data_IF_775634848619
#
_entry.id   IF_775634848619
#
_cell.length_a   1.000
_cell.length_b   1.000
_cell.length_c   1.000
_cell.angle_alpha   90.00
_cell.angle_beta   90.00
_cell.angle_gamma   90.00
#
_symmetry.space_group_name_H-M   'P 1'
#
loop_
_entity.id
_entity.type
_entity.pdbx_description
1 polymer ?
#
# COMPACT_ATOMS: atom_id res chain seq x y z
N UNK A 1 9.51 16.46 7.71
CA UNK A 1 11.10 17.17 7.68
C UNK A 1 11.81 17.84 6.72
N UNK A 2 12.16 18.54 6.68
CA UNK A 2 12.65 19.47 6.09
C UNK A 2 14.81 18.88 5.79
N UNK A 3 15.24 18.78 4.67
CA UNK A 3 16.58 18.35 4.51
C UNK A 3 17.08 19.44 3.88
N UNK A 4 18.35 19.70 4.26
CA UNK A 4 18.73 20.95 3.84
C UNK A 4 20.43 20.89 3.43
N UNK A 5 21.09 20.59 1.99
CA UNK A 5 22.07 20.08 1.89
C UNK A 5 23.39 21.73 1.11
N UNK A 6 24.17 21.34 2.20
CA UNK A 6 24.99 22.63 1.84
C UNK A 6 24.42 24.34 2.03
N UNK A 7 23.77 24.55 3.10
CA UNK A 7 22.82 25.52 3.42
C UNK A 7 23.60 26.97 3.06
N UNK A 8 24.83 26.87 3.27
CA UNK A 8 25.54 27.85 2.44
C UNK A 8 26.96 27.81 1.48
N UNK A 9 26.50 28.16 0.79
CA UNK A 9 27.50 28.06 -1.01
C UNK A 9 28.69 28.53 -0.42
N UNK A 10 28.97 29.30 0.52
CA UNK A 10 29.89 30.30 0.67
C UNK A 10 31.13 29.72 1.60
N UNK A 11 30.65 28.39 1.95
CA UNK A 11 31.57 27.65 3.32
C UNK A 11 32.06 26.21 2.35
N UNK A 12 33.19 26.38 2.85
CA UNK A 12 33.94 25.36 2.27
C UNK A 12 33.82 23.94 2.35
N UNK A 13 32.67 23.66 3.71
CA UNK A 13 32.77 23.06 4.42
C UNK A 13 30.97 21.60 4.21
N UNK A 14 30.93 20.76 3.50
CA UNK A 14 29.98 20.47 2.97
C UNK A 14 29.05 19.54 4.23
N UNK A 15 28.00 19.75 4.19
CA UNK A 15 27.13 19.23 5.17
C UNK A 15 25.81 19.32 5.40
N UNK A 16 24.98 18.53 5.77
CA UNK A 16 23.70 18.39 5.13
C UNK A 16 22.87 18.22 6.71
N UNK A 17 21.23 19.36 6.63
CA UNK A 17 20.80 19.01 7.79
C UNK A 17 19.68 18.52 7.61
N UNK A 18 19.27 17.57 8.56
CA UNK A 18 17.70 17.11 8.51
C UNK A 18 17.33 17.57 10.25
N UNK A 19 16.01 18.29 9.75
CA UNK A 19 15.28 18.81 11.34
C UNK A 19 13.81 18.40 10.76
N UNK A 20 13.05 18.40 11.89
CA UNK A 20 11.43 18.37 11.95
C UNK A 20 11.44 20.47 11.87
N UNK A 21 10.24 19.84 10.91
CA UNK A 21 9.36 21.51 11.32
C UNK A 21 8.11 21.18 11.73
N UNK A 22 7.83 22.73 12.03
CA UNK A 22 6.57 22.45 12.94
C UNK A 22 5.68 23.86 12.53
N UNK A 23 4.32 23.49 11.70
CA UNK A 23 3.70 24.75 11.20
C UNK A 23 2.43 24.79 12.25
N UNK A 24 3.03 25.82 12.92
CA UNK A 24 1.65 26.24 13.77
C UNK A 24 0.48 27.39 13.40
N UNK A 25 1.09 27.99 12.03
CA UNK A 25 0.15 28.73 11.70
C UNK A 25 0.16 28.81 9.90
N UNK A 26 -0.95 28.61 9.25
CA UNK A 26 -1.16 28.09 7.74
C UNK A 26 -1.50 29.25 7.15
N UNK A 27 -0.77 29.66 5.97
CA UNK A 27 -1.35 30.45 5.19
C UNK A 27 -2.05 29.43 3.54
N UNK A 28 -3.54 30.15 3.80
CA UNK A 28 -4.25 29.32 2.84
C UNK A 28 -4.78 30.75 2.09
N UNK A 29 -5.70 29.85 0.75
CA UNK A 29 -6.13 31.02 -0.90
C UNK A 29 -7.65 30.89 -0.28
N UNK A 30 -8.32 32.12 0.42
CA UNK A 30 -9.36 32.22 0.45
C UNK A 30 -10.09 32.48 -0.77
N UNK A 31 -10.45 31.97 -1.44
CA UNK A 31 -11.53 32.38 -2.61
C UNK A 31 -12.79 33.05 -2.57
N UNK A 32 -13.04 34.43 -2.64
CA UNK A 32 -14.33 34.88 -2.73
C UNK A 32 -15.18 35.38 -3.49
N UNK A 33 -15.22 34.42 -4.75
CA UNK A 33 -16.15 34.70 -5.91
C UNK A 33 -15.98 32.40 -6.85
N UNK A 34 -17.24 32.86 -7.41
CA UNK A 34 -17.48 31.68 -7.94
C UNK A 34 -16.64 31.38 -9.44
N UNK A 35 -15.79 32.30 -9.70
CA UNK A 35 -14.67 32.22 -10.65
C UNK A 35 -13.28 31.71 -9.92
N UNK A 36 -13.02 31.64 -9.15
CA UNK A 36 -11.89 31.06 -7.86
C UNK A 36 -11.25 31.96 -8.03
N UNK A 37 -11.31 33.28 -8.08
CA UNK A 37 -10.44 34.51 -7.82
C UNK A 37 -10.69 34.90 -6.01
N UNK A 38 -9.19 34.76 -5.34
CA UNK A 38 -8.79 34.91 -4.11
C UNK A 38 -8.05 35.84 -3.32
N UNK A 39 -7.62 35.15 -2.22
CA UNK A 39 -5.89 35.82 -2.21
C UNK A 39 -5.73 35.20 -1.28
N UNK A 40 -4.27 34.95 -0.87
CA UNK A 40 -3.64 34.16 0.23
C UNK A 40 -3.98 35.29 1.94
N UNK A 41 -4.13 34.46 2.37
CA UNK A 41 -4.14 34.54 4.18
C UNK A 41 -3.96 33.73 5.19
N UNK A 42 -3.46 34.55 6.33
CA UNK A 42 -3.36 33.61 7.33
C UNK A 42 -4.31 32.92 8.13
N UNK A 43 -3.82 31.70 8.99
CA UNK A 43 -5.17 31.10 9.50
C UNK A 43 -5.50 32.45 10.97
N UNK A 44 -6.93 33.00 11.65
CA UNK A 44 -6.66 33.28 12.29
C UNK A 44 -6.03 32.90 13.45
N UNK A 45 -6.54 31.93 13.61
CA UNK A 45 -5.92 30.35 14.38
C UNK A 45 -5.09 30.05 14.55
N UNK A 46 -3.98 30.04 14.89
CA UNK A 46 -2.86 29.09 15.44
C UNK A 46 -3.43 28.06 15.77
N UNK A 47 -2.81 26.73 14.90
CA UNK A 47 -2.76 25.08 15.52
C UNK A 47 -2.11 25.71 17.01
N UNK A 48 -3.00 24.44 17.64
CA UNK A 48 -1.92 24.50 19.32
C UNK A 48 -1.53 22.73 19.55
N UNK A 49 -0.27 22.52 19.61
CA UNK A 49 -0.06 20.81 19.41
C UNK A 49 0.75 20.94 20.42
N UNK A 50 1.36 19.77 21.32
CA UNK A 50 2.84 19.46 22.07
C UNK A 50 3.30 18.81 21.15
N UNK A 51 4.77 19.14 21.27
CA UNK A 51 6.12 18.93 20.27
C UNK A 51 6.96 17.72 21.44
N UNK A 52 7.04 16.42 20.91
CA UNK A 52 8.31 15.78 21.23
C UNK A 52 8.91 15.27 20.35
N UNK A 53 10.39 15.05 20.86
CA UNK A 53 11.59 14.40 19.66
C UNK A 53 12.23 13.60 20.78
N UNK A 54 12.68 12.84 20.10
CA UNK A 54 13.66 11.63 20.47
C UNK A 54 14.45 11.69 19.86
N UNK A 55 15.86 11.70 20.12
CA UNK A 55 17.11 11.17 19.55
C UNK A 55 17.52 10.21 19.69
N UNK A 56 17.95 9.17 19.31
CA UNK A 56 18.65 8.06 19.38
C UNK A 56 20.07 7.89 19.03
N UNK A 57 21.08 7.72 19.11
CA UNK A 57 22.49 8.10 18.98
C UNK A 57 23.13 6.80 18.70
N UNK A 58 23.68 6.18 17.36
CA UNK A 58 24.38 4.81 17.92
C UNK A 58 25.75 5.23 17.36
N UNK A 59 26.35 4.22 18.36
CA UNK A 59 27.65 4.51 17.97
C UNK A 59 28.52 3.40 16.55
N UNK A 60 29.83 3.29 16.00
CA UNK A 60 30.06 3.12 15.16
C UNK A 60 30.40 1.70 15.30
N UNK A 61 31.12 1.85 16.60
CA UNK A 61 31.79 -0.08 17.10
C UNK A 61 30.49 -0.64 18.09
N UNK A 62 29.23 -0.53 17.53
CA UNK A 62 28.57 -1.10 18.02
C UNK A 62 27.97 -1.55 19.54
N UNK A 63 28.77 -0.65 20.41
CA UNK A 63 28.61 -0.54 21.63
C UNK A 63 27.24 -0.14 21.99
N UNK A 64 26.07 0.57 21.54
CA UNK A 64 25.22 0.58 21.52
C UNK A 64 23.76 -0.16 21.59
N UNK A 65 24.37 -1.42 20.93
CA UNK A 65 23.43 -2.70 20.26
C UNK A 65 23.45 -2.65 18.73
N UNK A 66 23.46 -1.64 18.18
CA UNK A 66 23.51 -0.98 16.70
C UNK A 66 24.58 -0.91 15.83
N UNK A 67 24.53 -1.26 14.81
CA UNK A 67 25.67 -0.04 14.17
C UNK A 67 24.95 0.96 13.86
N UNK A 68 26.46 2.04 13.48
CA UNK A 68 25.96 3.59 13.11
C UNK A 68 26.28 3.88 11.47
N UNK A 69 24.77 2.91 10.89
CA UNK A 69 24.44 2.74 9.33
C UNK A 69 23.03 2.50 9.53
N UNK A 70 22.55 2.58 8.02
CA UNK A 70 21.14 2.66 7.74
C UNK A 70 20.48 1.42 8.39
N UNK A 71 21.55 -0.01 8.41
CA UNK A 71 20.94 -1.12 8.98
C UNK A 71 20.64 -0.93 10.68
N UNK A 72 21.47 -0.55 11.13
CA UNK A 72 21.36 0.33 12.85
C UNK A 72 20.34 0.87 13.00
N UNK A 73 20.02 1.68 11.79
CA UNK A 73 18.85 2.45 12.28
C UNK A 73 17.84 2.28 12.11
N UNK A 74 17.47 1.18 10.87
CA UNK A 74 15.92 0.65 11.24
C UNK A 74 15.84 -0.57 12.25
N UNK A 75 17.06 -1.37 12.30
CA UNK A 75 16.70 -2.17 13.42
C UNK A 75 16.42 -1.49 15.00
N UNK A 76 17.30 -0.46 15.23
CA UNK A 76 17.10 0.15 16.60
C UNK A 76 15.38 0.92 16.57
N UNK A 77 14.87 1.50 15.21
CA UNK A 77 13.59 1.96 15.29
C UNK A 77 12.79 0.78 15.28
N UNK A 78 12.63 -0.21 14.47
CA UNK A 78 12.06 -1.47 14.90
C UNK A 78 11.90 -2.15 16.25
N UNK A 79 12.96 -2.15 17.13
CA UNK A 79 12.89 -2.29 18.39
C UNK A 79 11.84 -1.01 19.31
N UNK A 80 12.38 0.22 19.17
CA UNK A 80 11.06 1.13 19.73
C UNK A 80 10.27 0.86 19.19
N UNK A 81 9.69 1.03 18.07
CA UNK A 81 8.37 0.53 17.59
C UNK A 81 7.44 -0.97 18.11
N UNK A 82 8.64 -1.77 18.52
CA UNK A 82 7.93 -3.04 19.32
C UNK A 82 7.42 -2.63 20.77
N UNK A 83 8.85 -2.19 21.28
CA UNK A 83 8.44 -1.50 22.69
C UNK A 83 7.77 -0.55 23.07
N UNK A 84 7.35 0.07 22.41
CA UNK A 84 5.96 1.30 22.23
C UNK A 84 4.71 0.36 21.32
N UNK A 85 4.36 -1.22 21.34
CA UNK A 85 3.39 -1.82 20.92
C UNK A 85 3.13 -1.43 19.58
N UNK A 86 3.73 -0.56 18.80
CA UNK A 86 3.18 -0.55 17.33
C UNK A 86 3.05 -1.62 16.75
N UNK A 87 4.59 -2.32 16.73
CA UNK A 87 4.91 -3.47 16.18
C UNK A 87 4.75 -4.68 16.99
N UNK A 88 4.18 -5.94 16.55
CA UNK A 88 4.24 -7.22 17.06
C UNK A 88 5.12 -8.14 16.33
N UNK A 89 6.20 -8.60 16.82
CA UNK A 89 6.85 -9.95 15.70
C UNK A 89 5.79 -10.65 15.71
N UNK A 90 5.98 -11.12 14.46
CA UNK A 90 5.21 -12.71 14.26
C UNK A 90 5.89 -13.38 13.45
N UNK A 91 5.93 -14.59 13.98
CA UNK A 91 6.80 -15.94 13.41
C UNK A 91 5.77 -16.34 12.18
N UNK A 92 7.00 -16.18 11.20
CA UNK A 92 6.42 -16.38 9.51
C UNK A 92 6.92 -18.14 9.91
N UNK A 93 5.49 -19.10 8.77
CA UNK A 93 5.88 -20.27 8.54
C UNK A 93 7.02 -20.63 7.73
N UNK A 94 8.10 -21.26 7.84
CA UNK A 94 8.43 -22.24 6.86
C UNK A 94 7.88 -22.42 5.51
N UNK A 95 7.81 -22.45 4.45
CA UNK A 95 7.61 -22.81 2.51
C UNK A 95 7.55 -21.89 1.92
N UNK A 96 6.83 -21.83 1.22
CA UNK A 96 6.31 -20.83 -0.09
C UNK A 96 5.90 -19.10 0.26
N UNK A 97 6.78 -18.26 -0.26
CA UNK A 97 6.15 -17.09 -0.12
C UNK A 97 4.64 -16.45 -0.49
N UNK A 98 3.97 -16.16 0.48
CA UNK A 98 3.17 -15.36 -0.35
C UNK A 98 3.05 -14.50 -1.93
N UNK A 99 1.93 -14.61 -2.42
CA UNK A 99 1.35 -13.80 -3.10
C UNK A 99 0.27 -13.07 -3.55
N UNK A 100 0.34 -11.83 -3.69
CA UNK A 100 -0.74 -11.14 -3.91
C UNK A 100 -1.72 -10.84 -4.88
N UNK A 101 -2.86 -10.72 -5.56
CA UNK A 101 -3.49 -11.43 -6.66
C UNK A 101 -4.61 -10.55 -5.89
N UNK A 102 -4.99 -9.30 -6.62
CA UNK A 102 -6.60 -8.14 -6.72
C UNK A 102 -7.13 -8.38 -8.18
N UNK A 103 -7.94 -8.83 -7.77
CA UNK A 103 -9.48 -8.33 -9.24
C UNK A 103 -9.97 -7.30 -9.28
N UNK A 104 -9.87 -7.00 -10.93
CA UNK A 104 -11.16 -5.74 -11.12
C UNK A 104 -12.03 -6.61 -11.17
N UNK A 105 -13.54 -6.71 -10.67
CA UNK A 105 -14.49 -7.12 -10.91
C UNK A 105 -15.45 -6.63 -11.93
N UNK A 106 -15.64 -5.17 -11.66
CA UNK A 106 -16.41 -4.61 -12.67
C UNK A 106 -16.17 -2.97 -11.84
N UNK A 107 -16.64 -2.12 -13.30
CA UNK A 107 -17.46 -0.30 -12.72
C UNK A 107 -17.95 -0.13 -14.01
N UNK A 108 -18.51 1.13 -13.58
CA UNK A 108 -19.52 1.61 -14.37
C UNK A 108 -19.06 3.25 -15.53
N UNK A 109 -19.90 2.78 -16.66
CA UNK A 109 -19.36 3.94 -17.32
C UNK A 109 -21.20 4.66 -17.76
N UNK A 110 -21.20 5.76 -18.80
CA UNK A 110 -22.22 6.43 -19.39
C UNK A 110 -23.12 5.14 -19.98
N UNK A 111 -24.13 5.26 -20.27
CA UNK A 111 -24.94 4.63 -21.16
C UNK A 111 -26.03 5.68 -21.66
N UNK A 112 -27.06 5.30 -22.75
CA UNK A 112 -27.81 5.62 -23.59
C UNK A 112 -28.61 6.40 -22.57
N UNK A 113 -29.32 5.70 -21.85
CA UNK A 113 -30.28 6.25 -20.24
C UNK A 113 -29.58 5.89 -19.39
N UNK A 114 -29.07 6.83 -18.41
CA UNK A 114 -28.24 6.48 -16.96
C UNK A 114 -26.50 5.72 -17.19
N UNK A 115 -26.49 4.47 -16.39
CA UNK A 115 -25.30 3.88 -16.29
C UNK A 115 -25.71 2.40 -16.92
N UNK A 116 -24.38 1.88 -17.02
CA UNK A 116 -23.87 0.32 -17.82
C UNK A 116 -22.93 -0.04 -17.04
N UNK A 117 -23.29 -1.18 -15.94
CA UNK A 117 -21.92 -1.86 -15.14
C UNK A 117 -21.04 -2.52 -15.96
N UNK A 118 -19.88 -2.22 -16.41
CA UNK A 118 -18.89 -2.90 -17.03
C UNK A 118 -18.52 -4.40 -16.06
N UNK A 119 -18.39 -5.62 -16.41
CA UNK A 119 -17.82 -6.69 -15.57
C UNK A 119 -16.68 -7.01 -16.50
N UNK A 120 -15.73 -7.18 -15.95
CA UNK A 120 -14.41 -7.41 -16.45
C UNK A 120 -14.03 -8.89 -15.78
N UNK A 121 -14.49 -9.38 -14.13
CA UNK A 121 -14.33 -10.49 -13.73
C UNK A 121 -15.36 -10.56 -12.88
N UNK A 122 -15.97 -11.60 -13.20
CA UNK A 122 -17.19 -12.34 -12.43
C UNK A 122 -16.62 -13.02 -11.44
N UNK A 123 -17.70 -14.11 -10.73
CA UNK A 123 -17.25 -15.01 -8.96
C UNK A 123 -16.26 -15.89 -10.12
N UNK A 124 -17.28 -16.51 -11.63
CA UNK A 124 -16.35 -17.96 -11.92
C UNK A 124 -14.79 -17.65 -12.61
N UNK A 125 -14.99 -16.09 -13.01
CA UNK A 125 -13.43 -15.56 -13.06
C UNK A 125 -12.57 -15.88 -12.43
N UNK A 126 -13.02 -14.96 -11.08
CA UNK A 126 -12.40 -15.33 -10.24
C UNK A 126 -11.56 -16.89 -10.03
N UNK A 127 -12.82 -17.79 -9.16
CA UNK A 127 -12.03 -18.87 -9.15
C UNK A 127 -11.60 -19.60 -10.47
N UNK A 128 -11.52 -19.42 -11.76
CA UNK A 128 -10.72 -19.98 -12.96
C UNK A 128 -9.15 -19.64 -12.83
N UNK A 129 -9.15 -18.40 -12.27
CA UNK A 129 -7.85 -17.52 -12.24
C UNK A 129 -6.98 -18.13 -11.06
N UNK A 130 -7.57 -18.30 -10.02
CA UNK A 130 -6.71 -18.61 -8.64
C UNK A 130 -6.66 -20.03 -9.03
N UNK A 131 -7.65 -21.34 -9.33
CA UNK A 131 -7.24 -22.54 -9.77
C UNK A 131 -6.08 -22.59 -10.92
N UNK A 132 -6.16 -21.58 -11.92
CA UNK A 132 -5.10 -21.71 -13.09
C UNK A 132 -3.77 -21.56 -12.11
N UNK A 133 -3.75 -20.15 -11.13
CA UNK A 133 -2.38 -20.14 -10.56
C UNK A 133 -2.11 -21.29 -8.92
N UNK A 134 -3.17 -22.08 -8.85
CA UNK A 134 -2.75 -23.19 -7.83
C UNK A 134 -1.70 -23.80 -8.68
N UNK A 135 -2.61 -24.63 -9.87
CA UNK A 135 -1.82 -25.68 -11.09
C UNK A 135 -0.63 -25.00 -11.43
N UNK A 136 -0.51 -23.54 -11.35
CA UNK A 136 1.16 -23.40 -11.89
C UNK A 136 1.97 -23.79 -10.49
N UNK A 137 1.86 -23.95 -9.15
CA UNK A 137 2.29 -24.02 -8.30
C UNK A 137 2.39 -23.10 -7.46
N UNK A 138 1.55 -22.08 -7.36
CA UNK A 138 1.35 -20.61 -6.88
C UNK A 138 0.01 -21.10 -5.70
N UNK A 139 0.28 -21.58 -4.58
CA UNK A 139 -0.66 -21.92 -3.61
C UNK A 139 -0.73 -20.69 -2.48
N UNK A 140 0.10 -20.04 -2.06
CA UNK A 140 0.00 -19.39 -0.69
C UNK A 140 -0.51 -17.98 -1.46
N UNK A 141 -1.77 -17.84 -1.82
CA UNK A 141 -2.09 -16.40 -2.44
C UNK A 141 -3.08 -16.07 -1.87
N UNK A 142 -3.08 -14.54 -1.30
CA UNK A 142 -4.60 -13.66 -0.72
C UNK A 142 -4.97 -13.02 -1.49
N UNK A 143 -6.05 -12.48 -1.63
CA UNK A 143 -6.80 -12.12 -3.36
C UNK A 143 -7.72 -10.64 -2.14
N UNK A 144 -7.91 -9.66 -3.21
CA UNK A 144 -8.61 -8.44 -2.57
C UNK A 144 -10.09 -8.31 -4.17
N UNK A 145 -11.00 -7.87 -3.49
CA UNK A 145 -11.98 -7.84 -4.94
C UNK A 145 -11.97 -6.54 -4.64
N UNK A 146 -11.92 -5.95 -6.45
CA UNK A 146 -12.56 -4.42 -6.16
C UNK A 146 -13.61 -4.35 -6.71
N UNK A 147 -14.91 -3.18 -6.72
CA UNK A 147 -15.84 -3.12 -7.67
C UNK A 147 -16.47 -4.60 -7.68
N UNK A 148 -16.47 -5.25 -6.86
CA UNK A 148 -17.52 -6.56 -6.12
C UNK A 148 -19.10 -5.77 -6.01
N UNK A 149 -19.38 -4.44 -5.78
CA UNK A 149 -20.52 -4.33 -5.66
C UNK A 149 -21.84 -3.52 -6.29
N UNK A 150 -22.59 -4.09 -6.83
CA UNK A 150 -23.82 -3.17 -7.07
C UNK A 150 -23.44 -2.02 -7.46
N UNK A 151 -23.29 -1.56 -9.33
CA UNK A 151 -22.82 -0.39 -8.67
C UNK A 151 -21.42 -0.05 -9.11
N UNK A 152 -20.77 -1.06 -8.69
CA UNK A 152 -19.29 -1.13 -8.71
C UNK A 152 -18.58 -0.36 -7.72
N UNK A 153 -17.35 -0.08 -7.63
CA UNK A 153 -16.39 0.88 -7.17
C UNK A 153 -17.00 2.69 -7.22
N UNK A 154 -17.27 2.86 -8.47
CA UNK A 154 -17.72 4.41 -8.69
C UNK A 154 -18.75 5.01 -8.05
N UNK A 155 -19.89 4.04 -8.20
CA UNK A 155 -21.27 4.67 -7.78
C UNK A 155 -21.54 4.06 -6.58
N UNK A 156 -21.13 2.55 -6.16
CA UNK A 156 -21.65 2.16 -4.92
C UNK A 156 -21.32 3.10 -3.67
N UNK A 157 -22.23 3.16 -2.71
CA UNK A 157 -21.89 3.92 -1.74
C UNK A 157 -21.13 3.08 -0.64
N UNK A 158 -19.79 3.16 0.03
CA UNK A 158 -18.93 2.59 0.94
C UNK A 158 -19.39 2.03 1.56
N UNK A 159 -20.41 1.92 2.47
CA UNK A 159 -20.81 1.14 3.63
C UNK A 159 -22.17 -0.04 2.69
N UNK A 160 -22.12 0.04 1.44
CA UNK A 160 -23.12 -0.73 0.80
C UNK A 160 -22.57 -2.08 0.47
N UNK A 161 -23.34 -3.17 1.11
CA UNK A 161 -23.40 -4.64 1.28
C UNK A 161 -24.15 -5.40 0.42
N UNK A 162 -24.55 -5.22 -1.03
CA UNK A 162 -24.84 -5.31 -2.23
C UNK A 162 -24.24 -5.85 -3.38
N UNK A 163 -24.97 -7.14 -3.82
CA UNK A 163 -24.22 -8.09 -5.23
C UNK A 163 -24.81 -7.81 -6.57
N UNK A 164 -24.52 -7.73 -7.45
CA UNK A 164 -24.71 -7.54 -9.06
C UNK A 164 -24.64 -9.03 -9.53
N UNK A 165 -26.52 -9.55 -10.08
CA UNK A 165 -26.11 -10.57 -10.64
C UNK A 165 -25.30 -11.15 -11.66
N UNK A 166 -24.77 -9.68 -11.92
CA UNK A 166 -23.61 -9.82 -13.29
C UNK A 166 -22.50 -10.24 -13.10
N UNK A 167 -22.19 -10.10 -11.95
CA UNK A 167 -20.95 -10.53 -11.48
C UNK A 167 -20.94 -11.83 -10.69
N UNK A 168 -21.89 -11.89 -9.85
CA UNK A 168 -21.92 -13.19 -8.91
C UNK A 168 -23.35 -12.83 -8.15
N UNK A 169 -24.23 -14.06 -7.62
CA UNK A 169 -25.32 -13.45 -6.54
C UNK A 169 -24.61 -13.76 -4.95
N UNK A 170 -24.61 -13.33 -3.72
CA UNK A 170 -24.00 -13.39 -2.54
C UNK A 170 -23.46 -14.88 -2.27
N UNK A 171 -24.18 -15.76 -2.62
CA UNK A 171 -24.27 -17.33 -2.23
C UNK A 171 -23.28 -18.04 -3.10
N UNK A 172 -23.10 -17.54 -4.37
CA UNK A 172 -21.92 -17.89 -4.76
C UNK A 172 -20.19 -17.03 -5.02
N UNK A 173 -20.46 -15.94 -3.92
CA UNK A 173 -19.37 -15.48 -3.60
C UNK A 173 -19.22 -15.71 -1.79
N UNK A 174 -19.97 -16.41 -1.27
CA UNK A 174 -19.86 -17.05 -0.11
C UNK A 174 -19.84 -18.87 -0.30
N UNK A 175 -19.98 -19.26 -1.42
CA UNK A 175 -19.26 -20.71 -1.92
C UNK A 175 -17.67 -20.26 -1.98
N UNK A 176 -17.39 -19.29 -2.96
CA UNK A 176 -16.11 -19.21 -3.10
C UNK A 176 -15.05 -18.95 -2.15
N UNK A 177 -15.47 -17.77 -1.36
CA UNK A 177 -14.64 -17.70 0.07
C UNK A 177 -14.51 -19.21 1.09
N UNK A 178 -15.58 -19.53 0.75
CA UNK A 178 -15.16 -20.59 1.70
C UNK A 178 -14.53 -22.14 1.14
N UNK A 179 -14.64 -22.39 -0.18
CA UNK A 179 -13.78 -22.99 -0.87
C UNK A 179 -12.33 -23.23 -0.92
N UNK A 180 -12.17 -21.19 -1.25
CA UNK A 180 -10.58 -21.29 -1.19
C UNK A 180 -10.07 -20.94 0.42
N UNK A 181 -10.84 -20.75 0.83
CA UNK A 181 -10.14 -21.02 2.39
C UNK A 181 -9.63 -22.09 2.54
N UNK A 182 -10.43 -23.26 2.66
CA UNK A 182 -10.42 -24.69 2.73
C UNK A 182 -8.85 -24.97 1.94
N UNK A 183 -8.61 -24.48 1.13
CA UNK A 183 -7.76 -24.38 -0.45
C UNK A 183 -6.10 -23.66 0.98
N UNK A 184 -6.69 -22.60 1.87
CA UNK A 184 -5.53 -21.38 2.27
C UNK A 184 -5.33 -20.64 1.78
N UNK A 185 -6.24 -20.30 0.82
CA UNK A 185 -5.86 -18.91 -0.01
C UNK A 185 -7.13 -17.82 0.56
N UNK A 186 -6.61 -17.00 0.86
CA UNK A 186 -7.62 -15.77 1.58
C UNK A 186 -7.93 -14.61 1.00
N UNK A 187 -9.70 -14.48 0.15
CA UNK A 187 -9.77 -13.58 -0.67
C UNK A 187 -10.63 -12.81 0.59
N UNK A 188 -10.49 -11.35 0.12
CA UNK A 188 -10.78 -10.16 0.51
C UNK A 188 -11.96 -9.36 0.05
N UNK A 189 -13.06 -8.85 0.39
CA UNK A 189 -13.49 -7.72 -0.52
C UNK A 189 -12.33 -6.50 -0.04
N UNK A 190 -12.68 -5.59 -1.23
CA UNK A 190 -11.84 -4.37 -1.02
C UNK A 190 -12.61 -2.82 -1.01
N UNK A 191 -12.17 -1.96 -0.31
CA UNK A 191 -12.68 -0.82 -0.38
C UNK A 191 -12.10 0.49 -0.23
N UNK A 192 -12.21 1.51 -0.94
CA UNK A 192 -11.80 2.79 -0.70
C UNK A 192 -13.47 3.68 0.12
N UNK A 193 -13.25 4.16 1.29
CA UNK A 193 -13.79 4.75 2.47
C UNK A 193 -13.79 6.29 2.54
N UNK A 194 -12.93 6.54 1.78
CA UNK A 194 -12.46 8.14 1.47
C UNK A 194 -12.69 8.77 0.17
N UNK A 195 -12.28 8.03 -0.96
CA UNK A 195 -13.02 8.53 -2.19
C UNK A 195 -14.02 8.81 -2.61
N UNK A 196 -14.98 9.70 -2.38
CA UNK A 196 -16.68 10.30 -2.98
C UNK A 196 -16.89 10.81 -4.12
N UNK A 197 -18.35 11.07 -4.81
CA UNK A 197 -18.49 11.96 -5.64
C UNK A 197 -20.18 11.84 -5.54
N UNK A 198 -20.44 13.07 -5.61
CA UNK A 198 -21.93 13.10 -6.07
C UNK A 198 -22.92 12.54 -6.56
N UNK A 199 -22.73 11.63 -7.14
CA UNK A 199 -23.82 10.15 -7.70
C UNK A 199 -23.56 9.29 -6.80
N UNK A 200 -22.62 9.29 -6.14
CA UNK A 200 -21.98 7.73 -5.25
C UNK A 200 -22.95 8.52 -4.25
N UNK A 201 -22.68 9.83 -3.61
CA UNK A 201 -23.63 10.34 -2.28
C UNK A 201 -23.73 11.49 -2.23
N UNK A 202 -24.46 11.80 -0.97
CA UNK A 202 -24.64 13.52 -1.01
C UNK A 202 -23.57 13.95 -0.42
N UNK A 203 -22.56 14.94 -1.32
CA UNK A 203 -21.52 15.75 -0.10
C UNK A 203 -21.88 16.79 1.07
N UNK A 204 -23.28 17.37 1.10
CA UNK A 204 -23.84 18.35 2.06
C UNK A 204 -23.31 17.76 3.17
N UNK A 205 -23.90 16.42 3.36
CA UNK A 205 -23.38 15.30 4.98
C UNK A 205 -22.26 14.67 4.82
N UNK A 206 -21.45 14.41 3.78
CA UNK A 206 -20.20 13.17 3.80
C UNK A 206 -19.20 13.46 3.43
N UNK A 207 -19.16 15.23 2.63
CA UNK A 207 -17.58 15.57 2.14
C UNK A 207 -17.06 16.49 3.64
N UNK A 208 -15.86 16.04 3.45
CA UNK A 208 -15.04 17.53 3.71
C UNK A 208 -14.57 18.60 3.90
N UNK A 209 -14.36 19.48 4.31
CA UNK A 209 -14.53 20.92 3.71
C UNK A 209 -12.75 21.36 3.90
N UNK A 210 -12.70 22.21 3.37
CA UNK A 210 -11.32 23.32 3.44
C UNK A 210 -11.96 24.23 4.14
N UNK A 211 -10.26 25.17 4.86
CA UNK A 211 -10.82 25.96 5.62
C UNK A 211 -11.80 27.33 5.12
N UNK A 212 -11.84 27.21 3.93
CA UNK A 212 -12.23 27.82 3.31
C UNK A 212 -14.29 28.06 3.36
N UNK A 213 -14.84 26.82 3.77
CA UNK A 213 -15.56 26.01 4.19
C UNK A 213 -16.06 25.36 2.31
N UNK A 214 -15.12 25.57 1.35
CA UNK A 214 -15.70 24.78 0.22
C UNK A 214 -15.18 23.15 0.53
N UNK A 215 -16.27 22.07 -0.27
CA UNK A 215 -15.59 20.76 -0.25
C UNK A 215 -14.05 20.21 -0.69
N UNK A 216 -13.70 19.37 -0.63
CA UNK A 216 -12.27 19.26 0.02
C UNK A 216 -12.38 18.45 -1.53
N UNK A 217 -11.97 18.83 -2.35
CA UNK A 217 -11.73 17.96 -4.03
C UNK A 217 -10.74 17.26 -3.85
N UNK A 218 -10.91 16.20 -4.85
CA UNK A 218 -9.25 15.59 -5.13
C UNK A 218 -8.79 16.26 -6.19
N UNK A 219 -7.22 15.91 -6.82
CA UNK A 219 -6.66 17.09 -7.51
C UNK A 219 -7.83 16.76 -8.79
N UNK A 220 -7.72 18.48 -9.41
CA UNK A 220 -8.18 18.43 -10.48
C UNK A 220 -7.26 17.89 -11.82
N UNK A 221 -6.20 17.50 -11.72
CA UNK A 221 -5.45 17.47 -12.94
C UNK A 221 -5.58 15.68 -13.13
N UNK A 222 -6.68 14.73 -12.23
CA UNK A 222 -6.94 14.04 -12.71
C UNK A 222 -8.33 13.86 -14.08
N UNK A 223 -8.03 13.50 -15.04
CA UNK A 223 -8.83 13.57 -16.49
C UNK A 223 -9.33 12.49 -16.38
N UNK A 224 -11.03 12.52 -16.44
CA UNK A 224 -11.92 11.36 -16.71
C UNK A 224 -12.29 11.12 -17.75
N UNK A 225 -12.46 10.02 -18.70
CA UNK A 225 -12.69 9.04 -19.46
C UNK A 225 -14.28 10.31 -20.41
N UNK A 226 -14.38 10.93 -21.00
CA UNK A 226 -15.77 10.99 -21.78
C UNK A 226 -16.70 10.86 -21.29
N UNK A 227 -16.82 9.09 -21.18
CA UNK A 227 -18.03 8.20 -21.14
C UNK A 227 -17.89 8.26 -19.47
N UNK A 228 -17.14 8.43 -18.92
CA UNK A 228 -16.95 8.56 -17.53
C UNK A 228 -18.58 9.02 -16.78
N UNK A 229 -18.88 8.28 -16.11
CA UNK A 229 -20.49 9.07 -14.89
C UNK A 229 -19.90 9.87 -14.16
N UNK A 230 -18.94 9.92 -13.98
CA UNK A 230 -18.36 11.41 -12.97
C UNK A 230 -17.37 12.14 -13.42
N UNK A 231 -17.18 13.55 -13.34
CA UNK A 231 -16.08 14.35 -13.03
C UNK A 231 -15.25 14.62 -12.31
N UNK A 232 -15.34 14.45 -11.44
CA UNK A 232 -14.94 15.12 -10.05
C UNK A 232 -15.18 14.02 -8.77
N UNK A 233 -14.62 14.01 -7.65
CA UNK A 233 -14.31 13.21 -6.34
C UNK A 233 -13.74 14.61 -5.55
N UNK A 234 -14.16 13.88 -4.54
CA UNK A 234 -14.14 14.44 -2.86
C UNK A 234 -13.46 13.76 -2.05
N UNK A 235 -13.17 14.57 -1.01
CA UNK A 235 -13.02 13.36 0.03
C UNK A 235 -13.96 13.33 1.33
N UNK A 236 -14.47 12.29 1.82
CA UNK A 236 -15.00 11.84 3.01
C UNK A 236 -15.04 12.54 3.96
N UNK A 237 -16.01 12.85 5.03
CA UNK A 237 -15.72 13.42 6.77
C UNK A 237 -15.16 11.94 7.05
N UNK A 238 -13.80 12.30 8.40
CA UNK A 238 -13.42 11.19 8.41
C UNK A 238 -14.28 10.30 9.31
N UNK A 239 -15.22 11.23 10.40
CA UNK A 239 -16.16 10.72 11.13
C UNK A 239 -17.35 9.60 9.89
N UNK A 240 -17.28 10.19 9.08
CA UNK A 240 -17.88 9.28 7.97
C UNK A 240 -17.48 7.75 7.40
N UNK A 241 -16.05 8.36 7.14
CA UNK A 241 -15.01 7.09 6.65
C UNK A 241 -14.86 6.02 7.66
N UNK A 242 -14.86 6.54 9.40
CA UNK A 242 -14.86 5.37 10.53
C UNK A 242 -16.24 4.69 10.69
N UNK A 243 -17.48 5.01 10.58
CA UNK A 243 -19.03 4.90 10.41
C UNK A 243 -18.74 3.41 9.27
N UNK A 244 -18.19 3.86 8.01
CA UNK A 244 -18.91 3.42 6.68
C UNK A 244 -17.25 1.96 7.21
N UNK A 245 -16.37 2.00 7.42
CA UNK A 245 -15.49 1.11 7.56
C UNK A 245 -15.94 0.33 8.47
N UNK A 246 -16.47 0.61 9.87
CA UNK A 246 -17.46 -0.02 11.05
C UNK A 246 -18.52 -1.04 10.18
N UNK A 247 -19.13 -0.34 9.46
CA UNK A 247 -20.33 -1.05 8.89
C UNK A 247 -20.46 -1.79 7.69
N UNK A 248 -19.33 -1.71 7.10
CA UNK A 248 -19.22 -2.72 6.16
C UNK A 248 -18.16 -4.22 6.73
N UNK A 249 -17.14 -3.42 7.40
CA UNK A 249 -16.89 -4.89 8.06
C UNK A 249 -17.49 -6.03 8.71
N UNK A 250 -18.48 -4.88 9.94
CA UNK A 250 -19.33 -6.14 10.60
C UNK A 250 -20.49 -6.93 9.58
N UNK A 251 -20.25 -6.58 8.19
CA UNK A 251 -20.96 -7.41 7.34
C UNK A 251 -20.47 -8.43 6.25
N UNK A 252 -19.12 -8.33 6.69
CA UNK A 252 -18.36 -9.09 5.69
C UNK A 252 -17.45 -10.03 6.68
N UNK A 253 -17.46 -10.01 7.53
CA UNK A 253 -16.67 -10.77 8.84
C UNK A 253 -17.33 -11.98 8.97
N UNK A 254 -18.66 -12.32 8.44
CA UNK A 254 -19.08 -13.90 8.55
C UNK A 254 -18.68 -14.24 7.54
N UNK A 255 -18.45 -14.12 6.37
CA UNK A 255 -17.75 -14.92 5.08
C UNK A 255 -16.25 -14.84 4.83
N UNK A 256 -16.11 -13.41 5.42
CA UNK A 256 -14.40 -12.95 4.91
C UNK A 256 -13.21 -13.31 5.89
N UNK A 257 -11.96 -13.82 6.24
CA UNK A 257 -11.24 -13.99 7.02
C UNK A 257 -10.00 -12.81 7.21
N UNK A 258 -10.78 -12.27 5.92
CA UNK A 258 -9.77 -10.66 5.77
C UNK A 258 -10.61 -9.27 5.12
N UNK A 259 -9.76 -8.49 5.14
CA UNK A 259 -10.49 -6.99 4.32
C UNK A 259 -9.69 -6.05 3.86
N UNK A 260 -9.78 -5.59 2.96
CA UNK A 260 -8.79 -4.47 2.42
C UNK A 260 -9.30 -3.41 2.25
N UNK A 261 -8.55 -2.11 3.34
CA UNK A 261 -9.20 -1.05 3.30
C UNK A 261 -7.81 -0.07 2.25
N UNK A 262 -8.93 0.76 1.41
CA UNK A 262 -7.93 1.35 0.35
C UNK A 262 -8.78 3.09 0.99
N UNK A 263 -7.71 4.22 0.85
CA UNK A 263 -7.65 5.69 0.64
C UNK A 263 -7.60 5.70 2.21
N UNK A 264 -8.41 5.28 3.25
CA UNK A 264 -8.16 4.96 4.57
C UNK A 264 -7.03 5.01 5.09
N UNK A 265 -6.41 4.04 4.66
CA UNK A 265 -4.95 3.59 4.92
C UNK A 265 -3.92 4.70 4.87
N UNK A 266 -4.10 5.81 3.79
CA UNK A 266 -3.04 6.38 3.79
C UNK A 266 -3.47 8.26 3.78
N UNK A 267 -4.67 8.22 2.87
CA UNK A 267 -5.23 9.27 3.33
C UNK A 267 -6.35 9.47 4.68
N UNK A 268 -5.46 11.33 5.51
CA UNK A 268 -5.89 11.33 6.55
C UNK A 268 -6.51 13.13 6.18
N UNK A 269 -7.25 13.70 6.52
CA UNK A 269 -8.39 14.77 6.10
C UNK A 269 -8.65 15.47 7.52
N UNK A 270 -8.58 17.11 7.52
CA UNK A 270 -9.70 17.34 8.44
C UNK A 270 -10.22 18.36 8.03
N UNK A 271 -11.40 18.90 8.67
CA UNK A 271 -12.51 19.45 8.35
C UNK A 271 -13.18 20.74 8.58
N UNK A 272 -14.01 21.25 8.39
CA UNK A 272 -14.28 22.86 8.85
C UNK A 272 -14.97 23.46 8.33
N UNK A 273 -15.61 24.06 9.00
CA UNK A 273 -17.06 25.20 9.12
C UNK A 273 -16.95 26.03 9.44
N UNK A 274 -17.99 27.42 9.17
CA UNK A 274 -18.08 28.48 9.93
C UNK A 274 -17.16 29.08 10.80
N UNK A 275 -17.21 28.41 11.89
CA UNK A 275 -17.08 28.29 13.56
C UNK A 275 -16.03 28.13 13.40
N UNK A 276 -14.85 27.41 12.19
CA UNK A 276 -13.52 26.86 12.91
C UNK A 276 -13.49 25.26 12.61
N UNK A 277 -12.77 24.63 12.70
CA UNK A 277 -12.12 22.96 12.86
C UNK A 277 -13.43 22.46 13.41
N UNK A 278 -13.93 21.32 12.60
CA UNK A 278 -15.06 20.48 13.09
C UNK A 278 -14.34 19.36 13.37
N UNK A 279 -13.06 18.92 12.66
CA UNK A 279 -12.33 18.04 13.16
C UNK A 279 -11.02 18.30 12.86
N UNK A 280 -10.11 18.14 13.18
CA UNK A 280 -9.16 17.92 13.10
C UNK A 280 -7.92 17.15 12.29
N UNK A 281 -6.69 16.96 12.29
CA UNK A 281 -5.99 15.34 11.84
C UNK A 281 -6.17 14.63 12.78
N UNK A 282 -5.89 14.94 14.04
CA UNK A 282 -5.54 14.24 15.05
C UNK A 282 -6.69 13.85 15.79
N UNK A 283 -7.92 13.96 15.19
CA UNK A 283 -9.30 13.97 15.62
C UNK A 283 -9.33 12.96 14.43
N UNK A 284 -9.31 13.06 13.10
CA UNK A 284 -9.59 12.00 12.65
C UNK A 284 -8.66 10.49 12.39
N UNK A 285 -7.26 10.82 12.68
CA UNK A 285 -6.73 9.78 12.81
C UNK A 285 -7.25 8.72 14.07
N UNK A 286 -7.45 9.75 15.29
CA UNK A 286 -8.15 8.72 16.26
C UNK A 286 -9.42 7.93 15.59
N UNK A 287 -10.30 8.67 15.18
CA UNK A 287 -11.38 8.05 14.51
C UNK A 287 -11.33 6.52 13.13
N UNK A 288 -10.34 6.81 12.63
CA UNK A 288 -9.79 5.95 11.35
C UNK A 288 -9.46 4.42 12.61
N UNK A 289 -7.98 5.19 13.09
CA UNK A 289 -7.33 4.38 13.75
C UNK A 289 -8.44 3.02 14.67
N UNK A 290 -9.22 3.55 15.60
CA UNK A 290 -10.60 3.22 16.22
C UNK A 290 -11.79 2.31 15.36
N UNK A 291 -12.03 2.59 14.07
CA UNK A 291 -12.63 2.25 13.11
C UNK A 291 -11.95 1.06 12.93
N UNK A 292 -10.36 1.19 12.14
CA UNK A 292 -9.87 -0.25 11.95
C UNK A 292 -9.40 -1.38 12.54
N UNK A 293 -9.07 -1.00 14.03
CA UNK A 293 -8.87 -1.50 15.21
C UNK A 293 -10.37 -2.94 16.01
N UNK A 294 -11.48 -1.74 15.72
CA UNK A 294 -13.08 -2.80 15.65
C UNK A 294 -12.87 -3.72 14.13
N UNK A 295 -12.26 -3.50 12.95
CA UNK A 295 -12.66 -4.32 11.79
C UNK A 295 -11.61 -5.37 12.31
N UNK A 296 -10.61 -5.12 13.07
CA UNK A 296 -9.66 -6.06 12.93
C UNK A 296 -9.98 -6.81 14.43
N UNK A 297 -10.39 -6.57 15.02
CA UNK A 297 -10.74 -8.27 15.85
C UNK A 297 -11.61 -9.42 15.86
N UNK A 298 -11.67 -9.18 14.49
CA UNK A 298 -12.46 -10.07 13.64
C UNK A 298 -12.02 -10.90 12.70
N UNK A 299 -11.28 -10.04 11.76
CA UNK A 299 -10.63 -10.14 10.49
C UNK A 299 -8.98 -9.45 10.28
N UNK A 300 -8.38 -10.12 9.48
CA UNK A 300 -6.93 -10.26 9.39
C UNK A 300 -7.30 -8.62 8.18
N UNK A 301 -6.38 -7.35 8.76
CA UNK A 301 -6.61 -6.29 8.11
C UNK A 301 -5.47 -5.82 6.96
N UNK A 302 -5.51 -5.91 5.26
CA UNK A 302 -4.80 -5.38 4.91
C UNK A 302 -4.91 -3.98 4.27
N UNK A 303 -3.87 -2.91 4.03
CA UNK A 303 -4.29 -2.27 4.13
C UNK A 303 -2.94 -1.61 2.94
N UNK A 304 -3.36 -1.01 1.79
CA UNK A 304 -2.71 -0.35 1.11
C UNK A 304 -1.77 0.92 1.25
N UNK A 305 -0.31 1.23 1.42
CA UNK A 305 0.59 1.63 1.97
C UNK A 305 -0.13 2.62 2.83
N UNK A 306 -0.03 2.17 3.86
CA UNK A 306 -0.71 2.39 5.48
C UNK A 306 -0.02 3.74 6.12
N UNK A 307 -0.27 4.72 6.59
CA UNK A 307 0.16 5.19 7.45
C UNK A 307 1.08 4.80 8.83
N UNK A 308 1.60 5.00 9.78
CA UNK A 308 2.47 4.77 10.88
C UNK A 308 1.54 4.38 11.92
N UNK A 309 0.76 5.16 11.99
CA UNK A 309 -0.17 4.86 13.52
C UNK A 309 -1.36 3.87 12.63
N UNK A 310 -1.42 3.17 11.88
CA UNK A 310 -2.18 2.25 11.28
C UNK A 310 -1.65 0.74 11.62
N UNK A 311 -0.05 0.97 11.59
CA UNK A 311 0.64 -0.86 11.65
C UNK A 311 0.52 -1.28 12.83
N UNK A 312 0.37 -1.05 13.63
CA UNK A 312 -0.33 -1.70 15.03
C UNK A 312 -1.44 -2.82 14.88
N UNK A 313 -2.33 -2.34 13.31
CA UNK A 313 -3.13 -3.10 13.12
C UNK A 313 -3.37 -3.38 11.59
N UNK A 314 -2.26 -3.36 10.59
CA UNK A 314 -1.91 -3.89 9.38
C UNK A 314 -1.66 -5.44 10.12
N UNK A 315 -1.90 -6.66 9.21
CA UNK A 315 -1.57 -7.52 9.11
C UNK A 315 -0.47 -7.82 7.80
N UNK A 316 -1.13 -7.00 6.46
CA UNK A 316 -0.74 -7.20 5.49
C UNK A 316 -0.63 -5.57 4.87
N UNK A 317 0.45 -5.10 4.78
CA UNK A 317 0.88 -4.13 4.10
C UNK A 317 1.12 -3.77 2.18
N UNK A 318 0.03 -3.76 1.53
CA UNK A 318 -0.13 -3.68 0.40
C UNK A 318 1.00 -2.45 -0.61
N UNK A 319 0.94 -2.55 -1.79
CA UNK A 319 1.80 -1.59 -2.31
C UNK A 319 3.31 -0.49 -1.71
N UNK A 320 4.03 -1.25 -1.03
CA UNK A 320 5.00 -0.86 -0.28
C UNK A 320 5.89 -0.36 -1.00
N UNK A 321 6.49 1.00 -1.00
CA UNK A 321 7.49 0.97 -2.34
C UNK A 321 8.83 0.30 -2.05
N UNK A 322 9.12 0.83 -3.80
CA UNK A 322 10.57 -0.40 -4.09
C UNK A 322 11.87 0.61 -4.72
N UNK A 323 11.89 2.24 -4.66
CA UNK A 323 12.61 3.01 -4.62
C UNK A 323 12.59 4.17 -3.94
N UNK A 324 13.30 4.87 -4.53
CA UNK A 324 13.53 6.71 -4.35
C UNK A 324 13.14 7.55 -5.09
N UNK A 325 13.03 8.76 -4.57
CA UNK A 325 13.02 9.92 -5.50
C UNK A 325 14.45 10.12 -6.34
N UNK A 326 15.08 8.81 -6.47
CA UNK A 326 16.27 9.07 -7.81
C UNK A 326 16.92 10.22 -7.77
N UNK A 327 17.20 11.36 -6.44
CA UNK A 327 17.82 12.60 -7.11
C UNK A 327 19.47 12.61 -7.05
N UNK A 328 19.83 13.41 -7.50
CA UNK A 328 21.24 13.29 -8.69
C UNK A 328 22.44 12.78 -7.59
N UNK A 329 22.11 13.16 -6.24
CA UNK A 329 22.83 13.31 -5.60
C UNK A 329 23.06 11.98 -4.63
N UNK A 330 21.49 10.28 -4.52
CA UNK A 330 21.45 9.53 -3.96
C UNK A 330 22.47 8.25 -4.72
N UNK A 331 23.17 7.35 -3.92
CA UNK A 331 24.01 6.04 -4.40
C UNK A 331 23.45 5.15 -4.42
N UNK A 332 22.59 5.38 -3.07
CA UNK A 332 21.51 4.31 -3.36
C UNK A 332 20.40 3.72 -2.89
N UNK A 333 19.78 3.30 -2.86
CA UNK A 333 17.90 2.54 -2.58
C UNK A 333 18.61 2.11 -1.77
N UNK A 334 17.85 2.36 -0.17
CA UNK A 334 18.05 1.51 1.04
C UNK A 334 16.60 1.29 1.50
N UNK A 335 16.07 -0.28 1.22
CA UNK A 335 14.88 -0.56 1.80
C UNK A 335 14.46 -0.66 3.50
N UNK A 336 15.08 0.95 3.94
CA UNK A 336 14.99 1.14 4.94
C UNK A 336 12.92 0.01 5.70
N UNK A 337 12.42 1.02 5.42
CA UNK A 337 10.65 0.56 5.17
C UNK A 337 10.41 -0.76 5.51
N UNK A 338 11.59 -1.62 4.83
CA UNK A 338 11.57 -3.01 4.50
C UNK A 338 12.00 -4.15 6.18
N UNK A 339 13.26 -3.42 6.28
CA UNK A 339 14.03 -3.79 7.25
C UNK A 339 13.08 -3.21 8.47
N UNK A 340 12.68 -2.43 8.33
CA UNK A 340 11.43 -1.79 9.89
C UNK A 340 10.74 -3.22 9.99
N UNK A 341 9.57 -3.08 9.08
CA UNK A 341 8.81 -4.08 8.77
C UNK A 341 8.88 -5.33 9.14
N UNK A 342 10.41 -5.71 8.89
CA UNK A 342 10.33 -7.65 8.53
C UNK A 342 10.16 -8.13 10.01
N UNK A 343 9.38 -9.42 9.79
CA UNK A 343 8.89 -10.18 10.79
C UNK A 343 7.94 -10.09 11.59
N UNK A 344 6.94 -8.48 11.03
CA UNK A 344 6.01 -8.30 11.89
C UNK A 344 5.14 -8.11 11.30
N UNK A 345 5.00 -7.96 9.81
CA UNK A 345 3.68 -8.26 8.90
C UNK A 345 4.08 -8.45 7.24
N UNK A 346 3.47 -8.96 6.73
CA UNK A 346 3.47 -9.42 5.55
C UNK A 346 3.66 -8.14 4.39
N UNK A 347 4.77 -7.85 3.71
CA UNK A 347 5.16 -7.14 2.89
C UNK A 347 4.91 -6.90 1.25
N UNK A 348 4.23 -6.49 0.60
CA UNK A 348 3.89 -6.74 -0.85
C UNK A 348 4.12 -5.41 -1.72
N UNK A 349 4.98 -5.61 -2.79
CA UNK A 349 5.50 -4.82 -3.67
C UNK A 349 4.48 -4.26 -4.37
N UNK A 350 4.86 -3.55 -5.11
CA UNK A 350 3.86 -2.79 -6.58
C UNK A 350 3.06 -3.49 -7.27
N UNK A 351 1.93 -3.45 -7.68
CA UNK A 351 1.44 -4.73 -9.11
C UNK A 351 2.66 -4.77 -10.26
N UNK A 352 2.98 -5.87 -10.57
CA UNK A 352 4.30 -5.99 -11.12
C UNK A 352 3.59 -6.17 -13.04
N UNK A 353 2.12 -6.00 -12.83
CA UNK A 353 1.82 -6.16 -14.39
C UNK A 353 1.40 -4.61 -14.95
N UNK A 354 1.84 -3.63 -14.15
CA UNK A 354 1.91 -2.65 -14.52
C UNK A 354 3.33 -1.71 -15.28
N UNK A 355 4.54 -2.41 -15.11
CA UNK A 355 5.72 -2.11 -15.77
C UNK A 355 6.01 -2.79 -16.09
N UNK A 356 7.14 -2.74 -17.50
CA UNK A 356 8.25 -3.69 -18.16
C UNK A 356 9.17 -4.44 -17.13
N UNK A 357 8.44 -5.57 -16.67
CA UNK A 357 8.78 -6.10 -15.61
C UNK A 357 10.37 -7.02 -16.05
N UNK A 358 11.57 -6.75 -15.35
CA UNK A 358 12.73 -7.19 -15.74
C UNK A 358 13.03 -7.97 -14.76
N UNK A 359 14.60 -8.90 -14.78
CA UNK A 359 15.16 -9.62 -13.72
C UNK A 359 15.71 -8.74 -13.09
N UNK A 360 16.09 -7.68 -13.58
CA UNK A 360 16.69 -6.65 -12.25
C UNK A 360 15.01 -5.89 -11.25
N UNK A 361 13.98 -6.26 -11.36
CA UNK A 361 12.75 -5.55 -10.91
C UNK A 361 12.82 -6.96 -9.67
N UNK A 362 12.74 -8.71 -10.07
CA UNK A 362 12.46 -9.57 -9.41
C UNK A 362 14.00 -9.39 -8.28
N UNK A 363 14.94 -9.11 -9.00
CA UNK A 363 16.55 -8.64 -7.69
C UNK A 363 15.95 -7.93 -6.68
N UNK A 364 15.18 -6.50 -7.14
CA UNK A 364 14.25 -5.57 -6.24
C UNK A 364 13.65 -6.28 -5.32
N UNK A 365 12.99 -7.03 -5.49
CA UNK A 365 11.91 -7.38 -4.75
C UNK A 365 13.00 -8.81 -3.83
N UNK A 366 13.30 -9.34 -4.31
CA UNK A 366 14.47 -9.64 -3.52
C UNK A 366 15.55 -9.15 -2.58
N UNK A 367 16.13 -8.19 -2.99
CA UNK A 367 16.80 -7.03 -1.68
C UNK A 367 15.78 -6.56 -1.01
N UNK A 368 14.38 -5.91 -1.33
CA UNK A 368 13.74 -5.38 -0.46
C UNK A 368 12.96 -6.57 0.21
N UNK A 369 13.27 -7.86 -0.41
CA UNK A 369 12.31 -8.64 1.15
C UNK A 369 11.15 -8.46 1.25
N UNK A 370 10.66 -8.32 0.14
CA UNK A 370 8.88 -8.21 -0.57
C UNK A 370 8.24 -9.31 -1.40
N UNK A 371 7.00 -9.78 -1.14
CA UNK A 371 6.65 -10.36 -1.65
C UNK A 371 5.35 -9.77 -2.82
N UNK A 372 5.64 -10.52 -4.24
CA UNK A 372 5.15 -10.19 -5.18
C UNK A 372 3.51 -9.84 -5.27
N UNK A 373 3.23 -8.93 -6.38
CA UNK A 373 1.66 -8.61 -6.60
C UNK A 373 1.14 -8.36 -7.32
N UNK A 374 -0.01 -8.72 -8.31
CA UNK A 374 -0.45 -8.91 -9.39
C UNK A 374 -1.93 -8.02 -9.15
N UNK A 375 -2.44 -7.27 -10.16
CA UNK A 375 -3.97 -7.26 -10.35
C UNK A 375 -4.44 -7.80 -11.78
N UNK A 376 -5.95 -8.42 -11.66
CA UNK A 376 -6.17 -9.07 -12.98
C UNK A 376 -7.56 -8.68 -13.48
N UNK A 377 -8.16 -9.18 -14.34
CA UNK A 377 -9.43 -8.95 -15.49
C UNK A 377 -9.34 -10.96 -16.07
N UNK A 378 -10.22 -11.16 -16.19
CA UNK A 378 -10.56 -12.14 -16.63
C UNK A 378 -11.43 -11.87 -18.46
N UNK A 379 -11.92 -10.01 -18.45
CA UNK A 379 -11.91 -10.09 -20.04
C UNK A 379 -11.08 -9.00 -20.16
N UNK A 380 -11.11 -8.75 -21.23
CA UNK A 380 -10.32 -7.39 -21.64
C UNK A 380 -10.32 -6.34 -21.08
N UNK A 381 -8.99 -5.80 -20.75
CA UNK A 381 -8.91 -4.44 -19.74
C UNK A 381 -9.32 -3.19 -20.69
N UNK A 382 -9.15 -2.98 -21.81
CA UNK A 382 -9.48 -2.14 -22.45
C UNK A 382 -11.07 -1.87 -22.44
N UNK A 383 -12.06 -2.88 -21.94
CA UNK A 383 -13.63 -2.51 -21.51
C UNK A 383 -13.65 -1.47 -20.21
N UNK A 384 -13.01 -1.35 -19.40
CA UNK A 384 -13.02 -0.39 -18.30
C UNK A 384 -12.07 0.96 -18.82
N UNK A 385 -12.05 1.34 -20.37
CA UNK A 385 -11.36 2.40 -20.90
C UNK A 385 -12.48 3.71 -20.82
N UNK A 386 -13.62 3.66 -20.53
CA UNK A 386 -14.80 4.71 -20.34
C UNK A 386 -15.34 4.94 -18.98
N UNK A 387 -14.60 4.09 -17.77
CA UNK A 387 -14.83 4.21 -16.52
C UNK A 387 -13.84 4.69 -15.63
N UNK A 388 -13.56 5.00 -14.09
CA UNK A 388 -13.28 5.83 -13.53
C UNK A 388 -11.62 4.45 -13.46
N UNK A 389 -11.78 3.49 -13.86
CA UNK A 389 -10.86 2.12 -13.65
C UNK A 389 -9.94 2.83 -15.03
N UNK A 390 -10.12 3.20 -16.08
CA UNK A 390 -9.64 3.57 -17.22
C UNK A 390 -7.82 3.21 -16.99
N UNK A 391 -7.39 3.37 -15.94
CA UNK A 391 -5.91 3.54 -15.56
C UNK A 391 -5.75 1.59 -15.26
N UNK A 392 -6.39 0.85 -15.64
CA UNK A 392 -6.36 -0.28 -15.41
C UNK A 392 -6.15 -1.27 -16.86
N UNK A 393 -4.96 -0.63 -17.32
CA UNK A 393 -5.11 -0.85 -18.79
C UNK A 393 -4.34 -2.30 -18.77
N UNK A 394 -3.61 -2.54 -17.67
CA UNK A 394 -2.35 -3.77 -17.58
C UNK A 394 -2.96 -4.79 -16.93
N UNK A 395 -4.34 -5.61 -16.89
CA UNK A 395 -4.69 -6.19 -16.17
C UNK A 395 -5.68 -7.61 -16.78
N UNK A 396 -5.30 -8.10 -17.85
CA UNK A 396 -5.71 -9.23 -18.63
C UNK A 396 -5.05 -10.63 -18.35
N UNK A 397 -5.30 -11.20 -17.41
CA UNK A 397 -4.44 -12.37 -17.00
C UNK A 397 -4.08 -12.76 -17.97
N UNK A 398 -4.90 -13.47 -18.80
CA UNK A 398 -3.83 -14.58 -20.17
C UNK A 398 -3.03 -13.79 -20.79
N UNK A 399 -2.69 -12.17 -20.99
CA UNK A 399 -1.44 -11.61 -20.98
C UNK A 399 -0.15 -11.48 -20.02
N UNK A 400 -0.61 -11.77 -18.38
CA UNK A 400 0.27 -11.60 -17.78
C UNK A 400 0.42 -13.15 -17.19
N UNK A 401 -0.11 -14.04 -17.10
CA UNK A 401 -0.11 -15.60 -16.46
C UNK A 401 1.34 -15.99 -16.63
N UNK A 402 1.90 -16.11 -17.58
CA UNK A 402 3.72 -16.32 -17.77
C UNK A 402 4.40 -15.66 -16.87
N UNK A 403 4.04 -14.22 -16.64
CA UNK A 403 4.95 -12.77 -16.13
C UNK A 403 4.57 -13.27 -14.73
N UNK A 404 3.41 -13.25 -14.13
CA UNK A 404 2.99 -14.16 -12.29
C UNK A 404 4.11 -15.30 -12.45
N UNK A 405 3.68 -16.07 -13.32
CA UNK A 405 4.60 -17.44 -12.94
C UNK A 405 6.14 -16.79 -12.57
N UNK A 406 6.93 -16.41 -13.76
CA UNK A 406 7.82 -16.03 -13.91
C UNK A 406 8.66 -15.46 -12.61
N UNK A 407 7.90 -14.03 -12.40
CA UNK A 407 8.07 -13.31 -11.00
C UNK A 407 8.30 -13.82 -9.56
N UNK A 408 6.89 -14.73 -9.76
CA UNK A 408 6.85 -15.74 -8.41
C UNK A 408 8.11 -16.84 -8.24
N UNK A 409 8.30 -17.69 -9.10
CA UNK A 409 9.58 -18.33 -9.14
C UNK A 409 10.75 -17.91 -8.78
N UNK A 410 10.80 -16.92 -9.17
CA UNK A 410 12.21 -15.90 -9.34
C UNK A 410 12.65 -15.18 -8.34
N UNK A 411 10.81 -14.69 -7.35
CA UNK A 411 11.32 -14.52 -5.97
C UNK A 411 11.27 -15.28 -4.83
N UNK A 412 10.28 -16.36 -4.84
CA UNK A 412 9.99 -17.45 -4.21
C UNK A 412 11.62 -18.56 -4.06
N UNK A 413 12.06 -19.22 -5.26
CA UNK A 413 13.04 -19.31 -5.34
C UNK A 413 14.44 -19.06 -4.21
N UNK A 414 14.25 -17.85 -3.76
CA UNK A 414 15.30 -17.43 -3.01
C UNK A 414 15.10 -17.06 -1.62
N UNK A 415 13.88 -16.24 -1.55
CA UNK A 415 13.31 -15.65 -0.19
C UNK A 415 12.39 -16.63 0.73
N UNK A 416 11.49 -17.92 -0.16
CA UNK A 416 11.11 -19.03 0.54
C UNK A 416 12.46 -19.73 1.68
N UNK A 417 14.05 -19.75 0.98
CA UNK A 417 14.58 -20.34 1.77
C UNK A 417 15.10 -19.62 3.21
N UNK A 418 14.62 -18.15 3.24
CA UNK A 418 15.28 -17.93 4.73
C UNK A 418 13.89 -17.01 5.29
N UNK A 419 12.97 -18.10 4.96
CA UNK A 419 11.42 -16.65 6.00
C UNK A 419 11.72 -17.57 7.22
N UNK A 420 11.09 -16.73 8.10
CA UNK A 420 11.39 -16.74 9.54
C UNK A 420 12.84 -16.81 10.07
N UNK A 421 13.68 -15.74 8.97
CA UNK A 421 14.95 -15.51 9.30
C UNK A 421 14.91 -13.80 10.03
N UNK A 422 15.36 -13.66 10.81
CA UNK A 422 15.07 -11.93 10.99
C UNK A 422 16.37 -11.22 10.24
N UNK A 423 16.27 -10.64 9.73
CA UNK A 423 17.02 -9.84 8.43
C UNK A 423 18.01 -8.63 9.70
N UNK A 424 19.31 -8.96 9.80
CA UNK A 424 19.95 -8.05 10.69
C UNK A 424 21.41 -7.47 9.77
N UNK A 425 21.22 -7.63 8.54
CA UNK A 425 22.55 -6.39 7.55
C UNK A 425 22.24 -6.30 6.45
N UNK A 426 22.62 -5.25 5.65
CA UNK A 426 22.91 -5.26 4.44
C UNK A 426 24.02 -4.76 3.77
N UNK A 427 24.57 -5.34 3.34
CA UNK A 427 26.44 -4.56 2.58
C UNK A 427 25.88 -4.63 1.32
N UNK A 428 26.82 -3.54 0.45
CA UNK A 428 27.20 -3.44 -0.82
C UNK A 428 28.73 -3.57 -0.63
N UNK A 429 29.28 -4.38 -1.12
CA UNK A 429 31.13 -4.85 -1.32
C UNK A 429 31.25 -4.48 -2.27
N UNK A 430 30.85 -4.14 -3.38
CA UNK A 430 30.71 -3.65 -4.79
C UNK A 430 30.18 -3.22 -5.30
N UNK A 431 29.72 -2.37 -6.09
CA UNK A 431 28.87 -1.46 -6.81
C UNK A 431 27.92 -2.39 -7.85
N UNK A 432 26.56 -2.49 -7.97
CA UNK A 432 25.92 -3.55 -8.17
C UNK A 432 25.78 -4.88 -7.80
N UNK A 433 26.60 -5.46 -6.67
CA UNK A 433 26.79 -6.30 -5.76
C UNK A 433 25.92 -5.80 -4.47
N UNK A 434 24.98 -6.41 -3.88
CA UNK A 434 24.41 -6.63 -2.41
C UNK A 434 24.39 -7.89 -1.74
N UNK A 435 24.72 -7.68 -0.74
CA UNK A 435 24.54 -8.52 0.71
C UNK A 435 23.87 -8.84 2.27
N UNK A 436 22.51 -8.77 1.53
CA UNK A 436 21.62 -9.26 2.75
C UNK A 436 21.90 -10.08 3.61
N UNK A 437 21.90 -9.98 5.29
CA UNK A 437 22.28 -11.51 6.09
C UNK A 437 21.31 -11.33 7.11
N UNK A 438 20.54 -12.36 7.22
CA UNK A 438 20.00 -13.41 8.12
C UNK A 438 20.08 -14.13 8.81
N UNK A 439 19.79 -13.86 10.23
CA UNK A 439 19.64 -15.20 11.51
C UNK A 439 18.73 -15.55 11.12
N UNK A 440 18.74 -17.14 12.21
CA UNK A 440 17.60 -17.56 12.55
C UNK A 440 17.97 -18.46 13.82
N UNK A 441 17.80 -18.74 15.02
CA UNK A 441 18.44 -19.48 15.85
C UNK A 441 19.93 -19.57 16.20
N UNK A 442 20.99 -18.41 15.79
CA UNK A 442 21.82 -18.48 15.40
C UNK A 442 22.82 -18.89 14.50
N UNK A 443 22.00 -19.34 13.78
CA UNK A 443 22.43 -20.28 12.22
C UNK A 443 22.14 -18.82 10.82
N UNK A 444 23.23 -18.21 10.59
CA UNK A 444 23.15 -17.57 9.37
C UNK A 444 23.12 -17.83 8.01
N UNK A 445 22.20 -16.99 7.29
CA UNK A 445 21.93 -17.40 5.86
C UNK A 445 22.51 -15.73 5.35
N UNK A 446 23.03 -15.67 4.62
CA UNK A 446 23.34 -14.42 3.33
C UNK A 446 22.57 -14.82 1.43
N UNK A 447 21.88 -13.88 1.61
CA UNK A 447 21.63 -13.77 0.33
C UNK A 447 22.45 -12.53 -0.67
N UNK A 448 23.06 -13.22 -2.14
CA UNK A 448 23.98 -12.40 -2.96
C UNK A 448 23.23 -11.70 -3.63
N UNK A 449 23.07 -11.00 -4.28
CA UNK A 449 22.04 -10.51 -5.31
C UNK A 449 22.91 -9.62 -6.22
N UNK A 450 23.21 -10.16 -7.77
CA UNK A 450 23.72 -9.18 -8.26
C UNK A 450 23.36 -8.95 -9.72
N UNK A 451 23.64 -7.42 -9.63
CA UNK A 451 22.52 -6.30 -10.76
C UNK A 451 23.36 -6.53 -11.71
N UNK A 452 24.42 -7.12 -11.85
CA UNK A 452 25.41 -6.46 -13.33
C UNK A 452 25.10 -7.82 -13.88
N UNK A 453 26.01 -7.00 -15.30
CA UNK A 453 25.45 -8.18 -16.32
C UNK A 453 26.93 -9.43 -16.48
N UNK A 454 27.72 -9.18 -15.28
CA UNK A 454 28.76 -10.04 -15.12
C UNK A 454 28.51 -10.92 -14.04
N UNK A 455 29.51 -12.48 -14.00
CA UNK A 455 29.25 -13.35 -13.06
C UNK A 455 30.59 -12.61 -12.06
N UNK A 456 29.86 -12.65 -10.90
CA UNK A 456 30.60 -12.06 -9.18
C UNK A 456 31.01 -13.26 -8.86
N UNK A 457 31.74 -13.09 -7.80
CA UNK A 457 32.89 -14.15 -6.96
C UNK A 457 32.58 -13.23 -5.38
N UNK A 458 31.68 -13.58 -5.12
CA UNK A 458 31.31 -12.78 -3.04
C UNK A 458 30.99 -13.82 -2.17
N UNK A 459 31.47 -14.04 -1.25
CA UNK A 459 31.79 -14.68 -0.08
C UNK A 459 32.14 -16.39 -0.34
N UNK A 460 32.74 -16.40 -1.39
CA UNK A 460 33.57 -17.66 -2.18
C UNK A 460 32.22 -18.26 -2.74
N UNK A 461 31.19 -17.51 -3.26
CA UNK A 461 30.18 -18.16 -4.14
C UNK A 461 29.50 -17.75 -5.38
N UNK A 462 29.59 -18.18 -6.41
CA UNK A 462 29.72 -17.47 -7.92
C UNK A 462 28.19 -17.08 -8.32
N UNK A 463 28.15 -15.97 -8.08
CA UNK A 463 26.41 -15.42 -8.55
C UNK A 463 26.44 -14.91 -9.80
N UNK A 464 25.78 -15.84 -10.51
CA UNK A 464 25.57 -15.38 -11.86
C UNK A 464 24.53 -13.95 -12.37
N UNK A 465 25.33 -13.43 -13.63
CA UNK A 465 25.43 -12.20 -14.28
C UNK A 465 23.46 -12.19 -13.81
N UNK A 466 22.91 -10.73 -13.48
CA UNK A 466 21.36 -10.41 -12.77
C UNK A 466 20.33 -11.52 -12.18
N UNK A 467 21.36 -12.36 -11.31
CA UNK A 467 20.96 -13.47 -10.35
C UNK A 467 20.75 -13.36 -8.40
N UNK A 468 20.78 -13.92 -8.17
CA UNK A 468 20.63 -13.67 -6.69
C UNK A 468 20.86 -15.44 -6.21
N UNK A 469 21.85 -15.62 -5.00
CA UNK A 469 22.42 -16.68 -4.31
C UNK A 469 22.26 -16.21 -2.84
N UNK A 470 21.76 -18.11 -2.52
CA UNK A 470 21.86 -18.10 -1.21
C UNK A 470 22.74 -19.23 -0.32
N UNK A 471 23.55 -18.53 0.55
CA UNK A 471 24.51 -19.02 1.15
C UNK A 471 24.18 -19.20 2.46
N UNK A 472 24.29 -20.29 2.75
CA UNK A 472 24.21 -20.59 4.75
C UNK A 472 25.42 -21.42 5.43
#
# INVERSE_FOLDING_TARGET
>A
MDIVVNPEETKKVKYTWAYPRFEYNMTYYQVYNNAGSGYFTLMENPSSFDISMTYRFLSGDGSTGYKADYTGMALAYREHLIDEGILTEKTESDGDIPMRVDFVMSDVKKSVVGTEQVVTTDVDGVREILEDLSAQGINNVNSGLIGWQKKAETLAKPYAYKFSSKIGRKGEFEELFTDFAAKGTDISYSRDFVTINKKMISFYTNAAKHVNTWYLMTDKSVLYPANCPIFETGYALPSKTAEWIRKLSGKVSDYSESFTITGASNILTSTYDRNGVVSSLTDAEELIRNAVAAAGENMKINLVNPNQYLWEYTDRYLQAPVGTSQYVFETDSVPFLQMVLHGTMEVYGPYSNFSFYTDSDILRMIDYNISPSFIFTKEPSYLLADTVSSDMYSTEYEQYRNLAKKVYDGVNSVLSQIRGYEWTGREVPESGVIVNTYVKNGAKAQVIINYTDSDVNCLGTVTKALSASVVK
#
